data_IF_309760746345
#
_entry.id   IF_309760746345
#
_cell.length_a   1.000
_cell.length_b   1.000
_cell.length_c   1.000
_cell.angle_alpha   90.00
_cell.angle_beta   90.00
_cell.angle_gamma   90.00
#
_symmetry.space_group_name_H-M   'P 1'
#
loop_
_entity.id
_entity.type
_entity.pdbx_description
1 polymer ?
#
# COMPACT_ATOMS: atom_id res chain seq x y z
N UNK A 1 -11.55 -45.67 -3.84
CA UNK A 1 -11.78 -44.65 -4.34
C UNK A 1 -10.96 -43.67 -3.83
N UNK A 2 -9.77 -43.21 -3.98
CA UNK A 2 -9.32 -42.19 -3.47
C UNK A 2 -9.63 -40.60 -3.70
N UNK A 3 -10.23 -40.01 -2.94
CA UNK A 3 -10.22 -38.55 -3.32
C UNK A 3 -8.99 -37.94 -2.83
N UNK A 4 -8.74 -37.31 -3.77
CA UNK A 4 -7.25 -36.52 -3.96
C UNK A 4 -7.47 -35.09 -3.11
N UNK A 5 -7.38 -34.72 -2.30
CA UNK A 5 -7.01 -33.54 -1.50
C UNK A 5 -6.12 -32.68 -2.35
N UNK A 6 -6.56 -31.37 -2.82
CA UNK A 6 -5.36 -30.50 -3.59
C UNK A 6 -4.97 -29.41 -2.19
N UNK A 7 -3.38 -29.81 -1.92
CA UNK A 7 -2.89 -29.04 -1.42
C UNK A 7 -2.79 -27.34 -2.05
N UNK A 8 -3.41 -26.80 -1.44
CA UNK A 8 -3.66 -25.23 -1.89
C UNK A 8 -1.54 -24.67 -1.80
N UNK A 9 -0.90 -24.81 -2.60
CA UNK A 9 0.25 -24.04 -2.61
C UNK A 9 0.11 -22.43 -2.71
N UNK A 10 0.33 -22.11 -1.53
CA UNK A 10 -0.19 -20.32 -1.32
C UNK A 10 1.79 -19.99 -0.84
N UNK A 11 2.04 -20.07 -2.41
CA UNK A 11 3.13 -19.93 -2.40
C UNK A 11 3.49 -18.40 -2.65
N UNK A 12 4.39 -17.55 -2.12
CA UNK A 12 4.86 -16.18 -2.58
C UNK A 12 3.69 -15.25 -2.22
N UNK A 13 3.47 -14.32 -1.03
CA UNK A 13 3.16 -13.54 -0.79
C UNK A 13 3.76 -12.43 0.42
N UNK A 14 4.31 -13.73 0.76
CA UNK A 14 5.44 -12.67 2.76
C UNK A 14 6.57 -12.22 2.25
N UNK A 15 7.66 -12.36 0.66
CA UNK A 15 8.38 -11.78 0.40
C UNK A 15 8.26 -10.31 0.00
N UNK A 16 7.08 -9.53 -0.02
CA UNK A 16 6.53 -8.59 -0.51
C UNK A 16 6.84 -7.59 0.59
N UNK A 17 7.30 -7.84 2.10
CA UNK A 17 7.22 -7.03 3.24
C UNK A 17 8.50 -7.06 4.28
N UNK A 18 9.26 -6.69 3.47
CA UNK A 18 10.28 -5.20 3.29
C UNK A 18 10.31 -4.41 2.87
N UNK A 19 10.25 -3.07 3.44
CA UNK A 19 9.86 -1.56 3.19
C UNK A 19 11.34 -1.22 2.51
N UNK A 20 11.33 -2.10 1.09
CA UNK A 20 11.52 -1.26 0.22
C UNK A 20 11.35 -0.01 -0.09
N UNK A 21 12.96 0.22 0.49
CA UNK A 21 13.07 1.63 -0.09
C UNK A 21 13.28 2.36 -0.99
N UNK A 22 12.45 2.77 -1.85
CA UNK A 22 12.47 3.28 -2.82
C UNK A 22 13.01 2.74 -3.82
N UNK A 23 13.46 2.15 -5.26
CA UNK A 23 14.94 2.31 -5.84
C UNK A 23 15.80 3.58 -6.16
N UNK A 24 14.68 4.65 -6.26
CA UNK A 24 14.58 6.31 -6.24
C UNK A 24 15.60 6.82 -5.00
N UNK A 25 15.20 6.47 -3.72
CA UNK A 25 15.86 7.10 -2.53
C UNK A 25 17.20 6.02 -2.41
N UNK A 26 17.01 4.40 -2.99
CA UNK A 26 18.78 3.99 -2.77
C UNK A 26 19.34 4.95 -4.03
N UNK A 27 19.03 5.04 -5.05
CA UNK A 27 20.08 5.85 -5.91
C UNK A 27 20.37 6.84 -5.70
N UNK A 28 19.41 7.99 -4.93
CA UNK A 28 19.65 9.17 -4.30
C UNK A 28 21.11 9.05 -3.53
N UNK A 29 20.84 8.29 -2.41
CA UNK A 29 21.47 7.72 -1.30
C UNK A 29 23.05 7.53 -2.17
N UNK A 30 23.26 6.66 -3.13
CA UNK A 30 24.08 5.83 -4.06
C UNK A 30 24.97 7.26 -4.22
N UNK A 31 24.05 8.80 -5.18
CA UNK A 31 25.04 9.64 -5.69
C UNK A 31 25.36 10.50 -4.77
N UNK A 32 24.20 10.36 -3.54
CA UNK A 32 25.22 11.02 -2.64
C UNK A 32 26.45 10.65 -2.17
N UNK A 33 27.16 9.55 -1.87
CA UNK A 33 27.75 8.73 -1.65
C UNK A 33 28.88 8.96 -2.26
N UNK A 34 28.99 9.13 -3.72
CA UNK A 34 29.67 9.10 -4.66
C UNK A 34 30.26 10.73 -4.76
N UNK A 35 28.80 11.89 -4.64
CA UNK A 35 29.13 13.13 -4.13
C UNK A 35 30.49 13.47 -3.21
N UNK A 36 30.12 12.71 -1.77
CA UNK A 36 30.60 12.92 -0.65
C UNK A 36 32.26 12.76 -1.46
N UNK A 37 32.21 11.28 -1.41
CA UNK A 37 33.68 10.54 -2.09
C UNK A 37 34.30 12.00 -3.23
N UNK A 38 33.66 12.49 -3.93
CA UNK A 38 34.48 13.27 -4.96
C UNK A 38 34.64 14.81 -3.94
N UNK A 39 33.74 15.29 -3.53
CA UNK A 39 34.39 16.26 -2.27
C UNK A 39 35.27 16.14 -1.34
N UNK A 40 35.69 14.96 -0.61
CA UNK A 40 36.56 14.26 -0.28
C UNK A 40 38.00 14.07 -1.36
N UNK A 41 38.04 14.01 -2.65
CA UNK A 41 38.92 13.69 -3.31
C UNK A 41 39.45 15.69 -3.84
N UNK A 42 38.81 16.30 -3.94
CA UNK A 42 38.77 17.62 -4.32
C UNK A 42 39.52 18.11 -2.76
N UNK A 43 39.01 18.02 -2.01
CA UNK A 43 39.48 18.90 -0.48
C UNK A 43 41.08 18.03 -0.43
N UNK A 44 41.32 16.79 -0.57
CA UNK A 44 42.77 16.19 -1.00
C UNK A 44 43.94 17.49 -1.93
N UNK A 45 42.97 17.59 -3.25
CA UNK A 45 43.75 18.50 -4.10
C UNK A 45 43.84 19.59 -3.79
N UNK A 46 43.17 20.53 -3.01
CA UNK A 46 43.23 22.04 -2.76
C UNK A 46 44.39 21.90 -1.39
N UNK A 47 44.53 20.76 -0.40
CA UNK A 47 45.38 20.86 0.35
C UNK A 47 47.02 20.83 -0.49
N UNK A 48 46.78 19.55 -0.97
CA UNK A 48 48.14 19.38 -1.67
C UNK A 48 48.41 20.40 -2.25
N UNK A 49 47.55 21.45 -3.63
CA UNK A 49 48.33 22.63 -4.05
C UNK A 49 48.42 23.38 -3.03
N UNK A 50 47.88 23.93 -1.88
CA UNK A 50 48.80 24.64 -0.72
C UNK A 50 49.87 24.28 -0.69
N UNK A 51 50.21 22.84 -0.20
CA UNK A 51 51.68 22.53 0.08
C UNK A 51 52.85 22.65 -1.54
N UNK A 52 52.23 22.81 -2.66
CA UNK A 52 52.65 22.94 -3.79
C UNK A 52 53.27 24.38 -3.36
N UNK A 53 51.82 25.01 -3.06
CA UNK A 53 52.01 26.81 -3.40
C UNK A 53 53.12 26.92 -2.03
N UNK A 54 53.05 27.07 -1.18
CA UNK A 54 54.02 27.03 0.08
C UNK A 54 55.62 26.74 -0.36
N UNK A 55 55.65 25.65 -1.04
CA UNK A 55 56.72 25.42 -1.60
C UNK A 55 57.33 26.17 -2.42
N UNK A 56 56.70 26.59 -3.28
CA UNK A 56 56.62 27.21 -4.87
C UNK A 56 57.32 28.68 -4.28
N UNK A 57 56.47 29.28 -3.12
CA UNK A 57 57.01 30.83 -2.52
C UNK A 57 57.91 30.83 -2.15
N UNK A 58 58.52 30.09 -1.16
CA UNK A 58 59.91 29.58 -0.23
C UNK A 58 60.91 29.89 -0.94
N UNK A 59 60.86 28.88 -2.40
CA UNK A 59 61.81 28.92 -3.42
C UNK A 59 61.85 29.93 -4.24
N UNK A 60 60.76 30.53 -4.45
CA UNK A 60 61.06 32.08 -5.45
C UNK A 60 61.84 33.29 -4.26
N UNK A 61 60.99 33.30 -2.42
CA UNK A 61 62.08 34.19 -1.82
C UNK A 61 63.33 33.80 -1.74
N UNK A 62 63.85 32.43 -1.24
CA UNK A 62 65.04 32.13 -1.37
C UNK A 62 65.73 32.70 -2.66
N UNK A 63 65.47 32.26 -3.87
CA UNK A 63 66.69 32.35 -5.12
C UNK A 63 65.78 33.64 -6.09
N UNK A 64 64.85 34.19 -5.69
CA UNK A 64 64.52 35.34 -6.19
C UNK A 64 64.57 35.44 -8.12
N UNK A 65 64.73 34.04 -8.18
CA UNK A 65 64.96 34.15 -9.86
C UNK A 65 63.55 34.18 -10.63
N UNK A 66 63.34 34.82 -11.85
CA UNK A 66 62.29 35.05 -12.74
C UNK A 66 61.11 33.37 -12.89
N UNK A 67 62.45 32.59 -13.41
CA UNK A 67 61.58 30.89 -13.22
C UNK A 67 61.00 30.52 -11.88
N UNK A 68 61.67 30.77 -10.88
CA UNK A 68 60.64 29.97 -9.30
C UNK A 68 59.76 31.18 -8.96
N UNK A 69 59.61 32.56 -9.36
CA UNK A 69 58.60 33.59 -8.95
C UNK A 69 57.07 32.82 -10.51
N UNK A 70 57.69 32.80 -11.51
CA UNK A 70 56.59 32.16 -12.62
C UNK A 70 56.21 30.81 -11.78
N UNK A 71 56.96 30.12 -11.69
CA UNK A 71 56.44 28.92 -10.78
C UNK A 71 55.61 28.90 -9.47
N UNK A 72 55.88 30.06 -8.85
CA UNK A 72 54.87 29.81 -7.79
C UNK A 72 53.54 31.26 -7.86
N UNK A 73 53.51 31.55 -8.90
CA UNK A 73 52.32 32.55 -9.60
C UNK A 73 51.52 31.23 -10.26
N UNK A 74 52.25 29.84 -11.32
CA UNK A 74 51.29 28.79 -11.44
C UNK A 74 50.86 27.63 -10.68
N UNK A 75 51.51 27.83 -9.72
CA UNK A 75 50.96 27.18 -8.01
C UNK A 75 49.91 27.96 -8.07
N UNK A 76 50.11 28.98 -7.72
CA UNK A 76 48.48 29.85 -6.98
C UNK A 76 47.20 29.81 -7.64
N UNK A 77 47.53 30.01 -9.18
CA UNK A 77 46.27 29.62 -10.14
C UNK A 77 46.19 28.17 -10.29
N UNK A 78 46.95 27.45 -9.52
CA UNK A 78 46.24 25.94 -10.03
C UNK A 78 45.30 26.16 -8.66
N UNK A 79 45.47 26.40 -7.13
CA UNK A 79 44.94 26.65 -5.73
C UNK A 79 44.02 27.37 -6.57
N UNK A 80 43.65 28.43 -7.15
CA UNK A 80 42.54 28.98 -7.36
C UNK A 80 41.49 28.33 -7.89
N UNK A 81 41.74 27.22 -9.11
CA UNK A 81 41.04 26.68 -9.78
C UNK A 81 40.57 25.42 -8.43
N UNK A 82 41.81 24.43 -7.65
CA UNK A 82 41.05 23.59 -7.07
C UNK A 82 40.31 24.31 -6.08
N UNK A 83 40.14 25.52 -5.58
CA UNK A 83 39.32 25.97 -4.73
C UNK A 83 37.61 26.47 -4.98
N UNK A 84 38.13 26.69 -6.78
CA UNK A 84 36.33 26.87 -7.50
C UNK A 84 36.08 25.47 -7.47
N UNK A 85 36.81 24.01 -7.97
CA UNK A 85 36.34 22.97 -7.82
C UNK A 85 35.38 22.70 -6.30
N UNK A 86 35.91 22.81 -5.74
CA UNK A 86 35.58 22.45 -3.99
C UNK A 86 33.98 23.01 -3.99
N UNK A 87 33.90 24.53 -4.48
CA UNK A 87 32.90 25.09 -3.69
C UNK A 87 31.73 24.20 -5.18
N UNK A 88 32.39 23.90 -6.22
CA UNK A 88 31.07 23.33 -7.13
C UNK A 88 30.79 21.86 -6.70
N UNK A 89 31.73 21.18 -6.20
CA UNK A 89 31.18 20.06 -5.60
C UNK A 89 30.53 20.20 -4.16
N UNK A 90 30.99 20.82 -3.39
CA UNK A 90 29.97 21.07 -2.52
C UNK A 90 28.22 21.70 -2.76
N UNK A 91 28.09 22.57 -3.78
CA UNK A 91 27.17 22.33 -4.46
C UNK A 91 26.03 21.63 -5.05
N UNK A 92 27.20 21.05 -5.48
CA UNK A 92 26.21 19.37 -5.46
C UNK A 92 25.89 18.45 -5.21
N UNK A 93 26.34 18.49 -4.09
CA UNK A 93 26.48 17.45 -2.61
C UNK A 93 25.47 18.34 -2.23
N UNK A 94 24.94 19.58 -2.35
CA UNK A 94 23.87 19.93 -1.09
C UNK A 94 22.48 20.00 -2.45
N UNK A 95 22.83 19.90 -3.28
CA UNK A 95 21.47 19.72 -4.42
C UNK A 95 20.93 18.50 -4.16
N UNK A 96 21.99 17.45 -4.62
CA UNK A 96 21.69 15.58 -4.14
C UNK A 96 20.97 15.49 -3.24
N UNK A 97 21.70 16.50 -1.86
CA UNK A 97 20.40 16.00 -0.17
C UNK A 97 18.87 16.76 -0.75
N UNK A 98 19.19 18.18 -1.25
CA UNK A 98 17.68 18.38 -1.71
C UNK A 98 16.54 17.60 -2.41
N UNK A 99 17.66 16.56 -3.33
CA UNK A 99 16.63 15.63 -4.09
C UNK A 99 16.52 14.55 -3.37
N UNK A 100 17.29 13.98 -2.51
CA UNK A 100 16.56 12.59 -1.67
C UNK A 100 15.69 13.23 -0.82
N UNK A 101 15.91 14.58 -0.15
CA UNK A 101 14.47 15.04 0.81
C UNK A 101 12.93 15.13 -0.34
N UNK A 102 13.11 15.17 -1.15
CA UNK A 102 12.20 15.54 -2.19
C UNK A 102 11.59 13.96 -2.59
N UNK A 103 12.32 13.00 -2.93
CA UNK A 103 11.90 11.67 -3.03
C UNK A 103 11.49 11.50 -2.11
N UNK A 104 12.18 11.34 -0.91
CA UNK A 104 11.43 10.45 0.32
C UNK A 104 10.22 11.32 1.09
N UNK A 105 9.90 12.68 0.48
CA UNK A 105 8.32 13.36 0.81
C UNK A 105 7.70 12.80 -0.27
N UNK A 106 7.94 12.27 -1.44
CA UNK A 106 6.98 11.82 -2.74
C UNK A 106 6.66 10.69 -2.50
N UNK A 107 7.96 9.64 -1.59
CA UNK A 107 7.57 8.16 -1.27
C UNK A 107 6.50 8.03 -0.26
N UNK A 108 6.77 8.97 0.70
CA UNK A 108 5.56 8.67 2.04
C UNK A 108 4.32 9.43 1.27
N UNK A 109 3.95 10.18 0.30
CA UNK A 109 2.75 10.76 -0.20
C UNK A 109 2.25 9.61 -0.92
N UNK A 110 3.09 8.97 -1.85
CA UNK A 110 2.61 8.17 -2.64
C UNK A 110 2.30 6.82 -1.35
N UNK A 111 2.58 6.58 -0.38
CA UNK A 111 2.64 4.98 0.45
C UNK A 111 1.18 6.04 1.29
N UNK A 112 1.03 6.94 1.45
CA UNK A 112 -0.39 7.17 1.77
C UNK A 112 -1.84 6.99 1.45
N UNK A 113 -1.67 7.48 -0.42
CA UNK A 113 -2.55 7.11 -0.96
C UNK A 113 -3.00 6.08 -1.19
N UNK A 114 -1.70 4.87 -1.34
CA UNK A 114 -1.64 3.67 -1.49
C UNK A 114 -2.59 3.22 -0.51
N UNK A 115 -2.25 3.47 0.93
CA UNK A 115 -3.48 3.05 1.71
C UNK A 115 -4.47 3.86 2.27
N UNK A 116 -4.85 4.87 1.88
CA UNK A 116 -6.04 5.19 1.43
C UNK A 116 -6.65 4.51 0.26
N UNK A 117 -6.37 4.08 -0.63
CA UNK A 117 -7.32 3.41 -1.79
C UNK A 117 -7.21 1.72 -1.60
N UNK A 118 -6.57 1.23 -0.71
CA UNK A 118 -6.69 -0.12 0.28
C UNK A 118 -8.03 0.26 1.26
N UNK A 119 -7.71 0.94 2.26
CA UNK A 119 -8.98 1.84 2.80
C UNK A 119 -10.62 1.87 2.02
N UNK A 120 -10.12 2.21 1.43
CA UNK A 120 -11.92 2.84 0.14
C UNK A 120 -12.33 1.44 -0.42
N UNK A 121 -11.09 0.21 -0.98
CA UNK A 121 -11.59 -0.83 -1.48
C UNK A 121 -12.21 -2.13 -0.32
N UNK A 122 -11.70 -1.92 1.04
CA UNK A 122 -12.26 -2.84 2.14
C UNK A 122 -13.51 -1.89 2.43
N UNK A 123 -13.61 -0.46 2.66
CA UNK A 123 -15.47 -0.18 2.80
C UNK A 123 -16.54 -0.76 1.77
N UNK A 124 -15.85 -0.44 0.41
CA UNK A 124 -16.86 -1.15 -0.97
C UNK A 124 -16.69 -2.47 -0.76
N UNK A 125 -16.00 -3.05 -0.36
CA UNK A 125 -16.10 -4.71 -0.11
C UNK A 125 -17.07 -4.92 0.76
N UNK A 126 -16.92 -4.06 2.29
CA UNK A 126 -17.62 -4.46 3.42
C UNK A 126 -19.11 -4.44 3.30
N UNK A 127 -19.07 -3.08 2.47
CA UNK A 127 -20.74 -2.43 2.01
C UNK A 127 -21.17 -4.11 1.19
N UNK A 128 -20.80 -4.40 -0.01
CA UNK A 128 -21.19 -5.09 -0.78
C UNK A 128 -21.47 -6.98 0.13
N UNK A 129 -20.65 -7.04 0.88
CA UNK A 129 -20.90 -7.90 1.81
C UNK A 129 -22.31 -7.75 2.66
N UNK A 130 -22.23 -6.84 3.40
CA UNK A 130 -23.69 -6.31 4.25
C UNK A 130 -24.56 -6.36 3.25
N UNK A 131 -24.78 -6.02 1.91
CA UNK A 131 -25.75 -5.70 0.94
C UNK A 131 -26.22 -7.26 0.60
N UNK A 132 -25.45 -8.46 0.65
CA UNK A 132 -25.49 -9.35 -0.04
C UNK A 132 -26.09 -10.01 1.46
N UNK A 133 -25.68 -10.06 2.74
CA UNK A 133 -25.86 -10.78 3.65
C UNK A 133 -27.22 -10.30 4.03
N UNK A 134 -27.90 -8.88 3.83
CA UNK A 134 -29.10 -9.16 4.13
C UNK A 134 -29.94 -8.55 2.87
N UNK A 135 -29.95 -9.04 1.55
CA UNK A 135 -30.35 -9.62 1.17
C UNK A 135 -31.06 -11.40 0.86
N UNK A 136 -30.09 -11.69 1.34
CA UNK A 136 -29.86 -13.31 2.09
C UNK A 136 -31.16 -13.14 2.97
N UNK A 137 -30.95 -12.80 4.33
CA UNK A 137 -31.36 -12.44 5.17
C UNK A 137 -32.70 -12.53 4.60
N UNK A 138 -33.48 -11.27 4.01
CA UNK A 138 -34.67 -11.08 3.04
C UNK A 138 -35.51 -12.52 2.28
N UNK A 139 -34.19 -12.95 1.77
CA UNK A 139 -34.65 -13.98 1.19
C UNK A 139 -35.55 -15.40 2.16
N UNK A 140 -34.43 -15.47 2.78
CA UNK A 140 -35.08 -16.65 3.93
C UNK A 140 -35.99 -16.34 5.01
N UNK A 141 -36.41 -15.07 4.96
CA UNK A 141 -37.43 -14.84 5.93
C UNK A 141 -38.34 -14.74 4.74
N UNK A 142 -38.65 -14.65 3.69
CA UNK A 142 -39.34 -14.60 2.78
C UNK A 142 -39.87 -16.01 2.37
N UNK A 143 -38.53 -17.01 2.34
CA UNK A 143 -39.17 -18.10 1.81
C UNK A 143 -40.07 -18.68 3.42
N UNK A 144 -38.98 -18.36 4.59
CA UNK A 144 -39.37 -19.39 5.64
C UNK A 144 -41.55 -18.54 6.05
N UNK A 145 -41.95 -17.52 5.65
CA UNK A 145 -43.31 -17.27 5.42
C UNK A 145 -44.09 -17.98 4.57
N UNK A 146 -43.60 -17.95 2.99
CA UNK A 146 -44.01 -19.08 2.25
C UNK A 146 -44.64 -20.65 2.80
N UNK A 147 -43.71 -20.87 3.62
CA UNK A 147 -43.44 -22.46 4.05
C UNK A 147 -44.63 -22.47 4.88
N UNK A 148 -44.48 -21.22 5.85
CA UNK A 148 -45.65 -21.00 6.92
C UNK A 148 -46.73 -21.19 6.61
N UNK A 149 -47.13 -20.09 5.61
CA UNK A 149 -48.34 -19.85 4.52
C UNK A 149 -48.85 -21.29 4.04
N UNK A 150 -48.29 -21.85 3.41
CA UNK A 150 -48.70 -23.18 2.85
C UNK A 150 -48.56 -24.06 3.88
N UNK A 151 -48.38 -24.41 5.07
CA UNK A 151 -49.03 -25.40 6.25
C UNK A 151 -50.24 -24.88 6.50
N UNK A 152 -50.42 -23.33 6.90
CA UNK A 152 -51.70 -22.88 6.94
C UNK A 152 -52.73 -23.30 6.30
N UNK A 153 -52.46 -23.07 5.42
CA UNK A 153 -53.54 -23.30 4.22
C UNK A 153 -53.27 -24.64 4.15
N UNK A 154 -53.20 -25.51 4.41
CA UNK A 154 -53.30 -27.34 4.32
C UNK A 154 -54.03 -27.45 5.75
N UNK A 155 -53.43 -26.74 6.52
CA UNK A 155 -54.38 -27.21 7.81
C UNK A 155 -55.49 -26.39 7.84
N UNK A 156 -55.92 -25.42 7.09
CA UNK A 156 -57.50 -24.63 7.31
C UNK A 156 -58.20 -25.08 6.49
N UNK A 157 -57.32 -25.99 5.26
CA UNK A 157 -58.24 -26.70 3.97
C UNK A 157 -58.79 -28.66 4.96
N UNK A 158 -58.17 -28.56 5.84
CA UNK A 158 -58.46 -30.21 6.17
C UNK A 158 -59.57 -29.55 7.49
N UNK A 159 -59.29 -28.45 7.96
CA UNK A 159 -60.33 -28.03 9.54
C UNK A 159 -61.89 -27.94 8.34
N UNK A 160 -61.83 -26.91 7.63
CA UNK A 160 -62.86 -26.85 6.54
C UNK A 160 -63.44 -28.58 6.23
N UNK A 161 -62.47 -29.31 5.48
CA UNK A 161 -63.24 -30.49 4.87
C UNK A 161 -63.20 -31.72 6.70
N UNK A 162 -63.43 -31.20 7.53
CA UNK A 162 -63.63 -32.34 8.87
C UNK A 162 -64.84 -31.22 8.96
N UNK A 163 -64.96 -30.11 9.29
CA UNK A 163 -66.47 -29.39 9.29
C UNK A 163 -67.22 -29.52 8.22
N UNK A 164 -66.92 -30.14 7.54
CA UNK A 164 -67.61 -30.39 6.03
C UNK A 164 -68.59 -31.90 6.12
N UNK A 165 -67.51 -32.62 6.95
CA UNK A 165 -68.16 -34.08 7.09
C UNK A 165 -69.09 -34.89 8.62
N UNK A 166 -68.63 -33.82 9.53
CA UNK A 166 -69.42 -33.60 10.90
C UNK A 166 -70.63 -33.07 10.07
N UNK A 167 -70.94 -31.62 9.87
CA UNK A 167 -72.27 -31.09 8.83
C UNK A 167 -73.02 -32.39 8.34
N UNK A 168 -71.79 -33.59 7.26
CA UNK A 168 -73.08 -34.21 6.94
C UNK A 168 -73.47 -35.48 7.88
N UNK A 169 -72.61 -35.91 8.88
CA UNK A 169 -73.45 -36.62 9.56
C UNK A 169 -74.51 -36.06 11.16
N UNK A 170 -74.33 -35.11 11.25
CA UNK A 170 -75.45 -34.55 12.12
C UNK A 170 -76.98 -34.63 11.06
N UNK A 171 -77.48 -34.36 9.64
CA UNK A 171 -78.41 -34.75 9.27
C UNK A 171 -78.98 -36.07 8.83
N UNK A 172 -78.57 -37.09 9.96
CA UNK A 172 -79.01 -38.21 9.54
C UNK A 172 -79.23 -38.59 10.80
N UNK A 173 -79.28 -38.38 11.72
CA UNK A 173 -79.99 -38.48 13.45
C UNK A 173 -81.15 -37.85 14.16
N UNK A 174 -81.99 -37.26 13.09
CA UNK A 174 -83.28 -36.66 13.44
C UNK A 174 -84.61 -36.92 13.21
N UNK A 175 -84.42 -38.23 12.00
CA UNK A 175 -85.40 -38.29 11.36
C UNK A 175 -86.44 -39.98 11.43
N UNK A 176 -85.55 -39.84 12.55
CA UNK A 176 -86.60 -41.42 13.31
C UNK A 176 -87.36 -41.32 14.65
N UNK A 177 -87.58 -40.39 14.45
CA UNK A 177 -88.53 -39.95 16.20
C UNK A 177 -89.79 -39.70 16.03
N UNK A 178 -91.06 -39.95 15.29
CA UNK A 178 -91.87 -39.44 14.89
C UNK A 178 -92.69 -39.68 13.91
N UNK A 179 -93.07 -41.63 14.06
CA UNK A 179 -94.83 -42.13 13.62
C UNK A 179 -95.12 -43.34 14.38
N UNK A 180 -95.85 -42.81 15.47
CA UNK A 180 -96.63 -43.96 16.33
C UNK A 180 -97.29 -43.11 17.19
N UNK A 181 -98.76 -42.80 17.12
CA UNK A 181 -99.76 -43.55 17.22
C UNK A 181 -101.14 -42.40 17.01
N UNK A 182 -102.54 -42.61 16.63
CA UNK A 182 -103.61 -42.76 18.00
C UNK A 182 -103.95 -44.22 18.22
#
# INVERSE_FOLDING_TARGET
MAKRTTKKKTVKSARKQAPMVSGSITRAEKAIALAEKKLERVTQRVDKAKERVTQATAKAKETKRATAIAAAERARESLAKAKEDKREATAALRQAKIDLRAVVKAERERTKLEEQEKRLAEKKAAAKARAMAAFEKKWERQWERKQRAKKAAKHSRRKGKKRAQENKGGTLKEADAEVTTP
#
